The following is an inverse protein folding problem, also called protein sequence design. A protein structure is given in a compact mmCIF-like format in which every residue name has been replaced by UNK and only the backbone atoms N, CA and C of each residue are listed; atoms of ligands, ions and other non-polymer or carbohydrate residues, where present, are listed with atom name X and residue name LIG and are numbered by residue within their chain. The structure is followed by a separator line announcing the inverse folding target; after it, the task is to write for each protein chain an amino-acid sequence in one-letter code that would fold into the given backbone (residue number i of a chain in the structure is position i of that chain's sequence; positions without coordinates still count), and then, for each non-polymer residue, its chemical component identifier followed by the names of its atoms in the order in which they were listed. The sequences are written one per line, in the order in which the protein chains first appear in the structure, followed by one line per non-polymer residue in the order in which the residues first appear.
data_IF_981084398178
#
_entry.id   IF_981084398178
#
_cell.length_a   1.000
_cell.length_b   1.000
_cell.length_c   1.000
_cell.angle_alpha   90.00
_cell.angle_beta   90.00
_cell.angle_gamma   90.00
#
_symmetry.space_group_name_H-M   'P 1'
#
loop_
_entity.id
_entity.type
_entity.pdbx_description
1 polymer ?
#
# COMPACT_ATOMS: atom_id res chain seq x y z
N UNK A 1 6.27 10.24 13.28
CA UNK A 1 4.66 9.76 13.50
C UNK A 1 4.80 8.92 14.31
N UNK A 2 4.25 8.63 14.94
CA UNK A 2 4.10 7.77 16.06
C UNK A 2 2.69 6.74 16.21
N UNK A 3 2.80 5.47 15.58
CA UNK A 3 1.91 4.41 15.96
C UNK A 3 1.63 3.81 17.13
N UNK A 4 0.55 3.59 18.28
CA UNK A 4 0.74 2.75 19.21
C UNK A 4 -0.86 1.83 19.33
N UNK A 5 -0.56 0.54 18.94
CA UNK A 5 -1.43 -0.54 19.28
C UNK A 5 -0.08 -1.52 19.62
N UNK A 6 -0.78 -2.07 20.62
CA UNK A 6 -0.11 -3.28 21.51
C UNK A 6 1.12 -3.14 22.18
N UNK A 7 1.47 -1.74 22.54
CA UNK A 7 2.93 -2.45 23.34
C UNK A 7 4.42 -2.25 23.15
N UNK A 8 4.75 -1.66 21.83
CA UNK A 8 5.49 -1.15 20.94
C UNK A 8 5.18 0.43 19.93
N UNK A 9 5.92 1.34 20.81
CA UNK A 9 5.84 2.37 19.85
C UNK A 9 6.74 2.47 18.83
N UNK A 10 6.48 2.36 17.67
CA UNK A 10 7.17 2.34 15.99
C UNK A 10 7.24 3.69 16.12
N UNK A 11 8.52 4.53 15.42
CA UNK A 11 8.87 5.92 15.31
C UNK A 11 8.92 6.09 13.85
N UNK A 12 7.95 6.58 13.05
CA UNK A 12 8.02 6.36 11.58
C UNK A 12 8.74 7.94 11.32
N UNK A 13 10.09 7.93 10.65
CA UNK A 13 10.14 9.23 10.40
C UNK A 13 9.59 9.63 9.47
N UNK A 14 9.15 8.93 8.46
CA UNK A 14 8.16 8.96 6.86
C UNK A 14 6.98 8.55 6.94
N UNK A 15 5.91 9.25 5.91
CA UNK A 15 4.38 8.63 5.99
C UNK A 15 4.89 7.11 5.25
N UNK A 16 5.48 7.42 3.95
CA UNK A 16 5.92 6.42 3.12
C UNK A 16 6.30 4.85 4.17
N UNK A 17 7.10 4.99 5.00
CA UNK A 17 7.64 4.25 5.82
C UNK A 17 6.42 4.00 6.22
N UNK A 18 5.64 4.46 7.06
CA UNK A 18 4.50 4.07 8.13
C UNK A 18 3.70 2.84 7.08
N UNK A 19 3.35 3.83 5.72
CA UNK A 19 2.21 3.13 5.05
C UNK A 19 2.94 2.01 4.87
N UNK A 20 4.33 1.51 4.23
CA UNK A 20 5.22 0.40 3.32
C UNK A 20 4.65 -0.68 4.65
N UNK A 21 5.30 0.03 5.89
CA UNK A 21 4.91 -1.40 7.25
C UNK A 21 3.66 -1.88 7.12
N UNK A 22 3.11 -0.93 7.01
CA UNK A 22 1.31 -1.79 7.30
C UNK A 22 1.15 -2.67 5.99
N UNK A 23 1.24 -2.02 4.66
CA UNK A 23 0.84 -3.51 3.34
C UNK A 23 2.15 -4.15 3.26
N UNK A 24 3.08 -4.14 4.20
CA UNK A 24 3.81 -5.22 4.04
C UNK A 24 3.42 -6.39 5.02
N UNK A 25 2.27 -6.01 5.82
CA UNK A 25 1.31 -6.84 6.29
C UNK A 25 2.30 -7.62 7.76
N UNK A 26 3.12 -6.93 8.00
CA UNK A 26 3.65 -7.08 9.18
C UNK A 26 3.46 -6.26 10.84
N UNK A 27 2.62 -5.63 10.81
CA UNK A 27 2.10 -5.12 11.88
C UNK A 27 1.23 -5.59 12.72
N UNK A 28 1.32 -5.46 13.90
CA UNK A 28 1.25 -5.97 15.19
C UNK A 28 0.34 -6.25 15.49
N UNK A 29 -0.68 -4.91 15.06
CA UNK A 29 -1.84 -4.67 15.42
C UNK A 29 -3.21 -5.50 14.18
N UNK A 30 -2.59 -6.19 13.44
CA UNK A 30 -3.00 -6.58 12.36
C UNK A 30 -3.27 -5.49 11.02
N UNK A 31 -3.26 -4.42 11.21
CA UNK A 31 -3.78 -3.29 10.11
C UNK A 31 -2.69 -3.63 9.22
N UNK A 32 -2.88 -4.02 7.53
CA UNK A 32 -2.37 -4.35 6.77
C UNK A 32 -3.09 -3.58 5.48
N UNK A 33 -2.39 -4.28 4.69
CA UNK A 33 -2.64 -4.03 3.26
C UNK A 33 -3.90 -3.27 2.22
N UNK A 34 -5.07 -4.71 3.03
CA UNK A 34 -6.26 -4.34 3.18
C UNK A 34 -7.25 -3.17 3.52
N UNK A 35 -6.26 -3.09 4.51
CA UNK A 35 -7.33 -1.87 5.54
C UNK A 35 -6.45 -0.48 4.95
N UNK A 36 -4.82 -0.44 4.57
CA UNK A 36 -4.62 0.28 3.60
C UNK A 36 -5.30 1.09 2.50
N UNK A 37 -6.05 0.35 1.31
CA UNK A 37 -7.04 0.57 0.52
C UNK A 37 -8.30 1.06 0.55
N UNK A 38 -8.42 0.12 1.86
CA UNK A 38 -10.12 0.48 2.28
C UNK A 38 -10.02 2.04 3.04
N UNK A 39 -9.12 2.00 3.74
CA UNK A 39 -9.36 3.43 4.79
C UNK A 39 -9.17 4.33 3.82
N UNK A 40 -8.31 4.50 2.92
CA UNK A 40 -7.55 5.63 2.35
C UNK A 40 -8.36 6.03 0.82
N UNK A 41 -9.54 4.75 0.42
CA UNK A 41 -9.97 5.11 -0.28
C UNK A 41 -11.51 5.54 -0.38
N UNK A 42 -11.97 5.09 1.01
CA UNK A 42 -13.56 5.81 1.36
C UNK A 42 -13.24 6.83 2.44
N UNK A 43 -11.92 7.03 3.37
CA UNK A 43 -12.30 7.52 4.50
C UNK A 43 -11.24 9.09 3.70
N UNK A 44 -10.09 8.80 4.03
CA UNK A 44 -8.96 9.73 3.24
C UNK A 44 -9.31 10.75 1.99
N UNK A 45 -9.58 10.01 1.30
CA UNK A 45 -9.27 10.07 -0.12
C UNK A 45 -10.59 10.72 -0.76
N UNK A 46 -11.97 10.78 -0.39
CA UNK A 46 -13.29 11.14 -0.52
C UNK A 46 -13.52 11.56 -1.76
N UNK A 47 -12.85 12.71 -2.00
CA UNK A 47 -12.66 13.14 -3.69
C UNK A 47 -11.82 12.02 -5.00
N UNK A 48 -11.36 11.04 -4.84
CA UNK A 48 -10.51 10.52 -5.72
C UNK A 48 -9.65 11.11 -6.27
N UNK A 49 -9.05 11.96 -5.52
CA UNK A 49 -7.86 12.73 -6.02
C UNK A 49 -6.58 11.61 -6.16
N UNK A 50 -6.08 10.65 -5.27
CA UNK A 50 -5.02 10.11 -5.56
C UNK A 50 -5.52 8.16 -5.60
N UNK A 51 -6.59 7.76 -5.19
CA UNK A 51 -7.04 6.75 -5.13
C UNK A 51 -8.26 6.12 -6.16
N UNK A 52 -7.95 5.64 -6.98
CA UNK A 52 -8.90 4.90 -8.06
C UNK A 52 -9.75 4.07 -7.25
N UNK A 53 -10.66 4.44 -6.94
CA UNK A 53 -11.79 3.13 -6.00
C UNK A 53 -12.28 2.13 -6.56
N UNK A 54 -12.47 2.47 -8.09
CA UNK A 54 -12.49 1.36 -9.09
C UNK A 54 -11.81 0.16 -9.39
N UNK A 55 -10.40 0.09 -8.98
CA UNK A 55 -9.17 -0.34 -8.97
C UNK A 55 -9.06 -0.99 -7.50
N UNK A 56 -9.73 -0.52 -6.26
CA UNK A 56 -9.44 -1.50 -5.38
C UNK A 56 -10.84 -2.63 -5.16
N UNK A 57 -9.87 -3.42 -5.84
CA UNK A 57 -10.53 -5.07 -6.12
C UNK A 57 -10.69 -6.20 -4.33
N UNK A 58 -11.75 -6.55 -4.17
CA UNK A 58 -11.71 -7.94 -2.95
C UNK A 58 -10.13 -8.91 -3.05
N UNK A 59 -9.57 -9.62 -2.58
CA UNK A 59 -8.69 -10.21 -2.84
C UNK A 59 -9.11 -11.08 -3.59
N UNK A 60 -8.64 -11.45 -4.71
CA UNK A 60 -8.30 -12.73 -5.37
C UNK A 60 -8.80 -14.36 -4.48
N UNK A 61 -8.93 -15.09 -4.89
CA UNK A 61 -8.70 -16.39 -4.26
C UNK A 61 -6.92 -16.63 -4.84
N UNK A 62 -6.48 -16.85 -3.95
CA UNK A 62 -4.84 -17.50 -4.54
C UNK A 62 -4.65 -18.91 -5.01
N UNK A 63 -4.63 -18.78 -6.20
CA UNK A 63 -4.26 -20.18 -6.76
C UNK A 63 -3.64 -20.89 -5.82
N UNK A 64 -3.96 -22.68 -6.34
CA UNK A 64 -3.21 -23.74 -5.45
C UNK A 64 -1.81 -23.45 -5.87
N UNK A 65 -0.82 -23.47 -4.62
CA UNK A 65 0.38 -23.49 -4.67
C UNK A 65 1.09 -24.53 -5.02
N UNK A 66 1.41 -24.86 -6.54
CA UNK A 66 2.04 -26.04 -6.97
C UNK A 66 4.01 -25.71 -7.36
N UNK A 67 4.19 -26.76 -7.21
CA UNK A 67 5.97 -26.31 -7.15
C UNK A 67 6.08 -26.72 -8.68
N UNK A 68 7.27 -26.48 -9.32
CA UNK A 68 7.57 -27.00 -10.85
C UNK A 68 8.63 -28.01 -10.79
N UNK A 69 8.82 -28.56 -11.86
CA UNK A 69 9.95 -29.44 -11.53
C UNK A 69 11.02 -29.56 -10.80
N UNK A 70 11.64 -28.46 -10.65
CA UNK A 70 12.82 -28.00 -9.92
C UNK A 70 12.25 -27.63 -8.15
N UNK A 71 11.20 -28.17 -8.24
CA UNK A 71 10.97 -28.08 -6.74
C UNK A 71 10.49 -26.48 -5.95
N UNK A 72 10.33 -25.39 -7.37
CA UNK A 72 10.56 -24.34 -7.15
C UNK A 72 8.71 -23.90 -7.45
N UNK A 73 8.70 -22.70 -6.54
CA UNK A 73 7.10 -22.23 -6.34
C UNK A 73 6.95 -20.95 -7.15
N UNK A 74 6.55 -21.21 -8.71
CA UNK A 74 6.65 -19.99 -9.49
C UNK A 74 5.23 -19.29 -9.53
N UNK A 75 5.60 -17.56 -9.22
CA UNK A 75 4.27 -17.06 -9.51
C UNK A 75 3.33 -17.36 -11.22
N UNK A 76 2.24 -17.66 -10.85
CA UNK A 76 1.16 -17.43 -12.31
C UNK A 76 1.05 -16.13 -13.08
N UNK A 77 1.74 -14.60 -11.99
CA UNK A 77 1.32 -13.67 -12.45
C UNK A 77 2.43 -12.91 -13.32
N UNK A 78 3.65 -13.38 -12.51
CA UNK A 78 5.29 -12.78 -12.67
C UNK A 78 6.10 -13.76 -12.74
N UNK A 79 7.73 -13.26 -13.59
CA UNK A 79 8.60 -13.97 -13.51
C UNK A 79 9.21 -14.39 -12.09
N UNK A 80 8.78 -14.56 -11.27
CA UNK A 80 9.32 -14.70 -10.06
C UNK A 80 9.03 -16.65 -9.24
N UNK A 81 10.19 -16.57 -8.87
CA UNK A 81 10.28 -18.50 -8.43
C UNK A 81 10.40 -18.07 -6.91
N UNK A 82 9.85 -18.72 -6.27
CA UNK A 82 9.86 -18.61 -5.17
C UNK A 82 10.73 -20.26 -3.76
N UNK A 83 11.51 -20.47 -3.02
CA UNK A 83 11.63 -21.69 -2.93
C UNK A 83 10.98 -22.72 -1.80
N UNK A 84 9.43 -22.15 -1.63
CA UNK A 84 9.06 -22.23 -0.91
C UNK A 84 7.46 -21.74 -0.70
N UNK A 85 6.46 -22.86 -0.78
CA UNK A 85 4.87 -22.26 -1.32
C UNK A 85 4.63 -21.00 0.05
N UNK A 86 4.66 -21.10 1.18
CA UNK A 86 4.68 -19.53 2.28
C UNK A 86 4.99 -18.21 1.47
N UNK A 87 6.25 -18.30 0.98
CA UNK A 87 7.25 -17.48 0.46
C UNK A 87 6.39 -16.91 -1.14
N UNK A 88 5.70 -18.06 -1.58
CA UNK A 88 4.73 -17.62 -2.45
C UNK A 88 3.51 -16.61 -2.69
N UNK A 89 2.62 -17.47 -1.54
CA UNK A 89 1.66 -16.85 -0.49
C UNK A 89 1.64 -15.28 -0.29
N UNK A 90 2.90 -15.13 0.66
CA UNK A 90 2.73 -14.04 1.07
C UNK A 90 3.39 -12.93 -0.06
N UNK A 91 3.79 -13.62 -1.40
CA UNK A 91 4.01 -12.39 -2.48
C UNK A 91 2.82 -12.22 -3.38
N UNK A 92 2.34 -12.92 -3.13
CA UNK A 92 0.62 -13.02 -4.32
C UNK A 92 -0.52 -11.72 -3.34
N UNK A 93 0.23 -12.12 -1.89
CA UNK A 93 -0.62 -10.70 -1.00
C UNK A 93 0.03 -9.50 -1.16
N UNK A 94 1.15 -9.29 -1.48
CA UNK A 94 1.73 -8.11 -2.47
C UNK A 94 1.02 -7.23 -3.57
N UNK A 95 1.56 -5.58 -2.98
CA UNK A 95 0.24 -4.47 -3.43
C UNK A 95 0.75 -4.91 -4.99
N UNK A 96 1.81 -5.64 -5.72
CA UNK A 96 1.55 -5.61 -7.11
C UNK A 96 0.84 -7.27 -7.63
N UNK A 97 0.53 -7.85 -6.83
CA UNK A 97 -0.79 -9.11 -7.38
C UNK A 97 -1.98 -8.80 -6.50
N UNK A 98 -1.98 -7.94 -5.46
CA UNK A 98 -3.50 -7.22 -5.08
C UNK A 98 -4.02 -6.44 -6.41
N UNK A 99 -5.50 -6.08 -6.40
CA UNK A 99 -6.06 -5.66 -6.81
C UNK A 99 -5.90 -5.89 -8.41
N UNK A 100 -6.14 -7.32 -8.52
CA UNK A 100 -5.63 -7.94 -10.07
C UNK A 100 -5.16 -7.28 -10.71
N UNK A 101 -3.53 -6.46 -9.95
CA UNK A 101 -2.08 -5.86 -11.22
C UNK A 101 -2.90 -4.76 -11.54
N UNK A 102 -3.83 -4.00 -10.73
CA UNK A 102 -3.98 -2.69 -11.20
C UNK A 102 -3.25 -1.40 -10.55
N UNK A 103 -2.94 -0.60 -10.66
CA UNK A 103 -1.91 0.44 -10.12
C UNK A 103 -3.45 1.47 -9.68
N UNK A 104 -3.86 1.29 -8.64
CA UNK A 104 -4.76 1.95 -8.02
C UNK A 104 -4.36 3.37 -6.90
N UNK A 105 -3.08 3.72 -6.99
CA UNK A 105 -2.93 4.60 -6.94
C UNK A 105 -1.93 5.93 -7.45
N UNK A 106 -2.41 7.01 -7.95
CA UNK A 106 -1.89 7.89 -9.02
C UNK A 106 -1.79 9.08 -8.32
N UNK A 107 -0.40 9.41 -8.67
CA UNK A 107 0.05 10.97 -8.52
C UNK A 107 -0.18 11.96 -9.07
N UNK A 108 -1.03 13.30 -8.38
CA UNK A 108 -2.05 13.98 -8.60
C UNK A 108 -1.06 14.89 -9.31
N UNK A 109 0.07 14.94 -9.71
CA UNK A 109 0.73 16.17 -10.51
C UNK A 109 0.73 15.87 -12.09
N UNK A 110 -0.07 16.94 -12.84
CA UNK A 110 -0.69 16.96 -13.97
C UNK A 110 1.00 16.65 -14.85
N UNK A 111 2.00 17.07 -14.30
CA UNK A 111 3.66 17.20 -14.68
C UNK A 111 4.53 15.69 -14.42
N UNK A 112 3.63 14.51 -14.02
CA UNK A 112 4.19 13.28 -13.28
C UNK A 112 4.24 12.65 -14.63
N UNK A 113 5.57 12.01 -15.07
CA UNK A 113 6.15 10.75 -16.28
C UNK A 113 5.42 9.40 -15.60
N UNK A 114 5.41 9.38 -14.35
CA UNK A 114 5.46 8.13 -13.53
C UNK A 114 4.28 8.21 -12.55
N UNK A 115 3.08 8.11 -12.88
CA UNK A 115 1.73 8.66 -12.55
C UNK A 115 0.92 7.66 -11.37
N UNK A 116 1.34 6.38 -11.89
CA UNK A 116 0.59 5.34 -10.93
C UNK A 116 1.22 4.49 -10.44
N UNK A 117 1.15 3.44 -8.95
CA UNK A 117 1.66 3.05 -8.06
C UNK A 117 0.57 1.92 -7.84
N UNK A 118 1.47 0.72 -7.48
CA UNK A 118 0.48 -0.40 -7.06
C UNK A 118 0.27 -0.25 -5.37
N UNK A 119 0.79 0.53 -5.03
CA UNK A 119 0.78 0.75 -3.55
C UNK A 119 0.72 2.27 -2.87
N UNK A 120 0.34 2.63 -2.34
CA UNK A 120 0.54 4.10 -1.63
C UNK A 120 1.52 4.44 -1.05
N UNK A 121 2.03 3.54 -0.17
CA UNK A 121 3.43 3.42 0.07
C UNK A 121 4.62 4.45 -0.11
N UNK A 122 4.26 3.66 -1.72
CA UNK A 122 5.14 4.10 -2.92
C UNK A 122 5.24 5.36 -3.98
N UNK A 123 3.50 5.80 -3.67
CA UNK A 123 3.11 6.79 -3.84
C UNK A 123 3.87 7.92 -3.32
N UNK A 124 3.61 7.71 -2.14
CA UNK A 124 4.19 8.17 -0.59
C UNK A 124 5.80 8.66 -0.78
N UNK A 125 6.49 7.68 -1.19
CA UNK A 125 8.01 7.66 -1.55
C UNK A 125 7.84 8.45 -2.39
N UNK A 126 7.49 8.39 -3.60
CA UNK A 126 7.38 9.05 -4.67
C UNK A 126 7.21 10.62 -4.56
N UNK A 127 6.15 10.84 -3.68
CA UNK A 127 5.71 12.40 -3.73
C UNK A 127 6.85 13.02 -2.72
N UNK A 128 7.55 12.28 -1.42
CA UNK A 128 8.47 12.74 -0.53
C UNK A 128 9.73 13.16 -1.45
N UNK A 129 10.14 12.52 -2.78
CA UNK A 129 11.36 12.28 -3.16
C UNK A 129 11.81 13.09 -4.44
N UNK A 130 10.62 13.65 -4.94
CA UNK A 130 10.34 14.26 -6.17
C UNK A 130 9.85 15.48 -6.25
N UNK A 131 10.25 16.29 -7.64
CA UNK A 131 9.30 17.38 -7.42
C UNK A 131 7.79 17.74 -7.64
N UNK A 132 7.13 16.33 -7.64
CA UNK A 132 6.25 16.36 -7.84
C UNK A 132 4.89 16.48 -6.97
N UNK A 133 5.10 16.51 -5.50
CA UNK A 133 4.46 17.56 -4.40
C UNK A 133 4.74 19.06 -4.50
N UNK A 134 5.41 19.55 -5.19
CA UNK A 134 5.88 21.18 -5.37
C UNK A 134 4.90 21.81 -6.00
N UNK A 135 4.01 20.95 -7.03
CA UNK A 135 3.28 20.75 -8.34
C UNK A 135 1.73 20.64 -7.82
N UNK A 136 1.95 20.00 -6.82
CA UNK A 136 0.53 20.07 -6.42
C UNK A 136 0.66 20.64 -4.97
N UNK A 137 -0.80 21.33 -4.75
CA UNK A 137 -0.92 22.38 -3.27
C UNK A 137 -0.97 21.39 -2.01
N UNK A 138 -0.18 22.47 -0.92
CA UNK A 138 -0.10 21.58 0.38
C UNK A 138 -1.05 20.78 0.98
N UNK A 139 -2.66 20.56 0.46
CA UNK A 139 -3.34 20.08 0.46
C UNK A 139 -3.53 18.36 0.63
N UNK A 140 -2.51 18.13 -0.15
CA UNK A 140 -2.91 16.24 -0.32
C UNK A 140 -1.37 15.72 1.08
N UNK A 141 -0.41 16.16 1.25
CA UNK A 141 0.08 15.77 2.78
C UNK A 141 -0.99 16.06 4.02
N UNK A 142 -1.74 17.44 3.82
CA UNK A 142 -2.39 17.29 5.30
C UNK A 142 -3.57 16.19 5.37
N UNK A 143 -4.37 16.17 4.04
CA UNK A 143 -5.10 15.00 3.80
C UNK A 143 -4.64 13.63 4.31
N UNK A 144 -3.23 13.41 4.31
CA UNK A 144 -2.71 11.67 4.62
C UNK A 144 -2.54 12.34 6.39
N UNK A 145 -1.78 12.97 6.04
CA UNK A 145 -2.02 13.47 8.09
C UNK A 145 -2.90 13.71 9.07
N UNK A 146 -4.33 14.66 8.40
CA UNK A 146 -5.05 14.47 9.57
C UNK A 146 -5.79 13.16 9.32
N UNK A 147 -6.02 12.22 8.25
CA UNK A 147 -6.83 11.14 8.47
C UNK A 147 -5.84 10.60 9.45
N UNK A 148 -4.45 10.16 9.43
CA UNK A 148 -3.87 9.23 10.23
C UNK A 148 -3.81 10.04 11.95
N UNK A 149 -3.55 11.20 12.03
CA UNK A 149 -4.02 11.94 13.07
C UNK A 149 -5.15 12.08 13.73
N UNK A 150 -6.51 11.35 12.70
CA UNK A 150 -7.71 11.49 13.36
C UNK A 150 -7.97 9.68 13.48
N UNK A 151 -7.10 8.84 12.99
CA UNK A 151 -7.04 7.17 12.96
C UNK A 151 -6.24 6.94 14.89
N UNK A 152 -5.02 7.67 15.20
CA UNK A 152 -4.49 7.98 15.89
C UNK A 152 -5.51 8.26 17.66
N UNK A 153 -6.14 8.65 17.19
CA UNK A 153 -7.09 9.52 18.41
C UNK A 153 -8.34 9.15 18.82
N UNK A 154 -8.63 7.90 17.74
CA UNK A 154 -9.79 7.10 18.01
C UNK A 154 -9.85 5.78 18.90
N UNK A 155 -8.31 5.74 19.01
CA UNK A 155 -7.65 4.40 19.13
C UNK A 155 -6.85 4.66 21.01
N UNK A 156 -7.32 6.28 21.02
CA UNK A 156 -6.57 6.35 22.65
C UNK A 156 -7.99 6.49 23.46
#
# INVERSE_FOLDING_TARGET
MFERHTGQILLFGRRSALIQHFEAGTCVSGFNLEDVDREFSEYCDINQVFVRREWILPATQIDVLHSDTSGRFPCTSCPKLFRTGPELLAHLQSAKHKNRGFKAYTCPSPHCAKDRFYSLGNLLLHMETTNCNDSYPNDWFDLVDNYLLEAVRQTT
#
